data_IF_722015746174
#
_entry.id   IF_722015746174
#
_cell.length_a   1.000
_cell.length_b   1.000
_cell.length_c   1.000
_cell.angle_alpha   90.00
_cell.angle_beta   90.00
_cell.angle_gamma   90.00
#
_symmetry.space_group_name_H-M   'P 1'
#
loop_
_entity.id
_entity.type
_entity.pdbx_description
1 polymer ?
#
# COMPACT_ATOMS: atom_id res chain seq x y z
N UNK A 1 3.10 -13.27 -12.12
CA UNK A 1 2.84 -12.38 -11.05
C UNK A 1 3.55 -10.73 -11.10
N UNK A 2 3.51 -10.12 -10.56
CA UNK A 2 4.05 -8.65 -10.19
C UNK A 2 4.32 -8.51 -9.13
N UNK A 3 5.20 -7.20 -9.36
CA UNK A 3 5.72 -7.00 -7.78
C UNK A 3 5.34 -5.38 -7.84
N UNK A 4 4.83 -4.96 -6.20
CA UNK A 4 4.09 -4.23 -6.15
C UNK A 4 5.41 -3.58 -4.63
N UNK A 5 4.64 -2.38 -4.29
CA UNK A 5 5.65 -2.18 -3.19
C UNK A 5 4.75 -1.14 -2.82
N UNK A 6 4.54 -1.28 -1.25
CA UNK A 6 3.56 -0.59 0.13
C UNK A 6 4.07 0.54 0.61
N UNK A 7 3.83 1.53 0.34
CA UNK A 7 4.34 2.50 1.41
C UNK A 7 3.56 2.88 2.42
N UNK A 8 3.95 2.79 3.76
CA UNK A 8 3.34 3.17 5.03
C UNK A 8 3.98 4.98 5.50
N UNK A 9 2.92 5.88 5.36
CA UNK A 9 3.06 7.12 5.69
C UNK A 9 2.83 8.03 6.65
N UNK A 10 3.09 8.72 7.25
CA UNK A 10 3.20 9.43 8.36
C UNK A 10 2.02 10.03 8.49
N UNK A 11 1.74 11.11 9.47
CA UNK A 11 0.44 12.00 9.19
C UNK A 11 0.86 13.05 8.19
N UNK A 12 1.95 13.66 7.63
CA UNK A 12 2.51 14.46 7.24
C UNK A 12 2.57 13.88 5.79
N UNK A 13 2.28 12.48 5.18
CA UNK A 13 2.33 11.87 4.22
C UNK A 13 4.00 11.53 3.62
N UNK A 14 5.02 11.52 4.80
CA UNK A 14 6.35 11.17 4.53
C UNK A 14 6.10 9.43 4.31
N UNK A 15 6.91 8.69 3.64
CA UNK A 15 7.45 7.05 3.66
C UNK A 15 7.99 7.30 4.75
N UNK A 16 7.07 6.09 5.74
CA UNK A 16 8.25 5.79 7.53
C UNK A 16 9.20 4.38 6.82
N UNK A 17 7.97 3.17 5.80
CA UNK A 17 8.74 2.28 5.28
C UNK A 17 8.08 1.57 4.36
N UNK A 18 8.38 0.44 3.74
CA UNK A 18 7.80 0.19 2.35
C UNK A 18 7.91 -1.41 2.00
N UNK A 19 6.94 -2.02 2.25
CA UNK A 19 7.00 -3.44 1.98
C UNK A 19 7.14 -4.19 0.47
N UNK A 20 7.53 -4.73 0.18
CA UNK A 20 7.30 -5.23 -0.85
C UNK A 20 6.23 -6.47 -0.91
N UNK A 21 5.45 -6.45 -2.11
CA UNK A 21 4.64 -7.19 -2.10
C UNK A 21 4.37 -8.61 -3.72
N UNK A 22 4.55 -9.98 -3.99
CA UNK A 22 4.19 -10.01 -5.13
C UNK A 22 2.54 -10.72 -5.55
N UNK A 23 1.88 -10.23 -6.42
CA UNK A 23 0.86 -10.80 -6.54
C UNK A 23 0.50 -10.84 -7.88
N UNK A 24 -0.83 -11.53 -8.43
CA UNK A 24 -1.66 -11.70 -9.66
C UNK A 24 -1.76 -10.60 -10.33
N UNK A 25 -2.38 -10.38 -9.48
CA UNK A 25 -3.18 -8.39 -10.33
C UNK A 25 -3.44 -7.58 -8.88
N UNK A 26 -3.74 -6.13 -9.69
CA UNK A 26 -3.57 -5.33 -8.55
C UNK A 26 -4.76 -5.12 -7.81
N UNK A 27 -5.64 -6.11 -8.02
CA UNK A 27 -6.80 -6.66 -6.69
C UNK A 27 -6.20 -7.04 -6.16
N UNK A 28 -4.98 -8.05 -6.05
CA UNK A 28 -4.81 -9.28 -5.15
C UNK A 28 -3.98 -8.19 -4.28
N UNK A 29 -3.25 -7.32 -4.87
CA UNK A 29 -2.10 -6.90 -4.06
C UNK A 29 -2.98 -5.24 -3.39
N UNK A 30 -4.09 -5.22 -3.68
CA UNK A 30 -4.93 -4.17 -2.88
C UNK A 30 -5.07 -4.93 -1.38
N UNK A 31 -5.50 -5.85 -1.91
CA UNK A 31 -6.57 -6.93 -1.09
C UNK A 31 -5.41 -6.95 0.33
N UNK A 32 -4.29 -7.61 -0.29
CA UNK A 32 -2.91 -7.58 0.64
C UNK A 32 -2.57 -6.95 1.21
N UNK A 33 -2.70 -5.17 0.86
CA UNK A 33 -2.31 -4.26 1.48
C UNK A 33 -3.25 -3.66 2.50
N UNK A 34 -4.79 -3.75 2.11
CA UNK A 34 -5.77 -3.82 3.11
C UNK A 34 -6.10 -4.40 4.27
N UNK A 35 -5.02 -5.70 4.45
CA UNK A 35 -4.51 -6.74 5.15
C UNK A 35 -3.89 -5.91 6.34
N UNK A 36 -2.73 -5.25 6.01
CA UNK A 36 -1.73 -4.76 6.85
C UNK A 36 -2.47 -3.05 7.74
N UNK A 37 -2.65 -3.40 9.16
CA UNK A 37 -3.05 -2.43 9.77
C UNK A 37 -2.04 -1.28 10.42
N UNK A 38 -2.87 -0.44 10.08
CA UNK A 38 -1.96 0.76 9.82
C UNK A 38 -2.63 1.99 10.58
N UNK A 39 -2.23 3.04 11.22
CA UNK A 39 -3.18 3.84 12.06
C UNK A 39 -3.49 5.30 10.84
N UNK A 40 -2.24 5.37 9.83
CA UNK A 40 -2.12 6.64 8.95
C UNK A 40 -2.35 6.04 7.57
N UNK A 41 -2.28 6.55 6.26
CA UNK A 41 -2.20 6.61 5.07
C UNK A 41 -1.03 5.27 4.89
N UNK A 42 -1.87 4.49 3.78
CA UNK A 42 -0.45 4.14 3.04
C UNK A 42 -0.87 4.23 1.00
N UNK A 43 0.06 3.80 0.88
CA UNK A 43 0.44 3.80 -0.71
C UNK A 43 0.26 2.68 -1.67
N UNK A 44 -0.25 2.22 -2.25
CA UNK A 44 0.58 0.88 -3.04
C UNK A 44 0.51 0.87 -4.77
N UNK A 45 1.82 1.07 -4.82
CA UNK A 45 2.62 1.33 -5.88
C UNK A 45 2.69 0.03 -6.93
N UNK A 46 2.71 0.29 -8.47
CA UNK A 46 3.12 -0.98 -9.40
C UNK A 46 4.74 -0.66 -9.82
N UNK A 47 4.84 -1.18 -10.97
CA UNK A 47 6.22 -0.88 -11.22
C UNK A 47 6.55 0.45 -11.04
N UNK A 48 5.56 1.37 -11.95
CA UNK A 48 6.02 2.68 -12.55
C UNK A 48 4.63 3.34 -12.20
N UNK A 49 3.69 3.15 -11.17
CA UNK A 49 2.29 3.82 -10.74
C UNK A 49 1.59 3.63 -9.60
N UNK A 50 1.14 4.67 -9.16
CA UNK A 50 0.36 4.33 -8.16
C UNK A 50 -1.06 3.25 -8.45
N UNK A 51 -0.63 2.24 -7.73
CA UNK A 51 -2.43 1.29 -7.77
C UNK A 51 -3.67 2.13 -7.49
N UNK A 52 -3.34 2.27 -6.08
CA UNK A 52 -4.43 2.86 -4.95
C UNK A 52 -3.66 3.54 -3.54
N UNK A 53 -4.43 4.21 -2.91
CA UNK A 53 -4.25 4.73 -2.04
C UNK A 53 -5.26 4.50 -0.62
N UNK A 54 -4.39 3.89 0.29
CA UNK A 54 -5.42 3.36 1.41
C UNK A 54 -5.47 4.38 2.61
N UNK A 55 -6.32 4.57 2.89
CA UNK A 55 -6.93 5.83 4.18
C UNK A 55 -7.00 4.76 4.93
N UNK A 56 -6.38 5.25 6.50
CA UNK A 56 -6.53 4.47 7.44
C UNK A 56 -8.29 4.72 8.00
N UNK A 57 -8.74 3.31 8.73
CA UNK A 57 -9.98 3.27 9.17
C UNK A 57 -10.14 4.42 10.48
N UNK A 58 -11.18 5.43 10.22
CA UNK A 58 -11.32 6.73 11.16
C UNK A 58 -12.37 6.32 12.30
N UNK A 59 -12.87 4.77 12.55
CA UNK A 59 -13.90 4.53 13.30
C UNK A 59 -13.32 4.36 14.80
#
# INVERSE_FOLDING_TARGET
>A
MREYRLYFLDKDDHVLRAVDLTCDDDGQATAASAEHRYTHAKELWGLARVVCRLEPSTR
#
